data_IF_737373878286
#
_entry.id   IF_737373878286
#
_cell.length_a   1.000
_cell.length_b   1.000
_cell.length_c   1.000
_cell.angle_alpha   90.00
_cell.angle_beta   90.00
_cell.angle_gamma   90.00
#
_symmetry.space_group_name_H-M   'P 1'
#
loop_
_entity.id
_entity.type
_entity.pdbx_description
1 polymer ?
#
# COMPACT_ATOMS: atom_id res chain seq x y z
N UNK A 1 -16.71 -20.58 6.61
CA UNK A 1 -16.70 -19.48 6.58
C UNK A 1 -14.98 -19.27 6.52
N UNK A 2 -14.65 -17.75 6.14
CA UNK A 2 -13.37 -17.45 5.93
C UNK A 2 -12.89 -16.56 7.71
N UNK A 3 -12.00 -17.22 7.60
CA UNK A 3 -11.33 -16.86 9.01
C UNK A 3 -9.83 -15.98 8.95
N UNK A 4 -9.74 -15.15 8.95
CA UNK A 4 -7.87 -14.88 8.57
C UNK A 4 -6.85 -15.16 9.51
N UNK A 5 -7.03 -15.41 10.91
CA UNK A 5 -6.07 -15.99 12.11
C UNK A 5 -5.59 -15.16 12.30
N UNK A 6 -4.29 -15.47 12.34
CA UNK A 6 -3.31 -14.64 12.78
C UNK A 6 -3.21 -13.10 12.51
N UNK A 7 -3.66 -13.05 10.53
CA UNK A 7 -3.66 -11.40 10.38
C UNK A 7 -4.52 -10.79 11.33
N UNK A 8 -6.06 -11.22 11.70
CA UNK A 8 -6.54 -10.46 12.40
C UNK A 8 -6.43 -11.23 14.13
N UNK A 9 -5.01 -11.36 14.17
CA UNK A 9 -4.42 -11.21 16.08
C UNK A 9 -5.23 -10.24 17.01
N UNK A 10 -5.68 -9.31 16.67
CA UNK A 10 -6.18 -7.77 17.53
C UNK A 10 -7.41 -8.03 18.35
N UNK A 11 -7.99 -9.19 17.82
CA UNK A 11 -8.91 -9.08 18.47
C UNK A 11 -9.15 -10.41 19.22
N UNK A 12 -7.95 -11.73 19.01
CA UNK A 12 -7.81 -12.46 20.01
C UNK A 12 -7.29 -12.38 21.13
N UNK A 13 -5.94 -10.76 20.89
CA UNK A 13 -5.01 -10.34 21.60
C UNK A 13 -5.77 -9.83 22.71
N UNK A 14 -6.96 -9.12 21.98
CA UNK A 14 -7.65 -8.40 22.97
C UNK A 14 -8.54 -9.09 23.69
N UNK A 15 -9.10 -10.38 23.73
CA UNK A 15 -9.37 -11.53 24.68
C UNK A 15 -8.88 -12.08 24.92
N UNK A 16 -7.44 -12.82 24.62
CA UNK A 16 -6.73 -13.17 25.14
C UNK A 16 -6.08 -12.22 26.76
N UNK A 17 -6.06 -11.04 26.73
CA UNK A 17 -5.64 -10.30 27.27
C UNK A 17 -6.28 -9.87 29.04
N UNK A 18 -7.78 -10.15 28.61
CA UNK A 18 -8.61 -9.77 29.89
C UNK A 18 -8.30 -11.76 30.64
N UNK A 19 -7.73 -13.05 29.91
CA UNK A 19 -7.54 -14.13 30.56
C UNK A 19 -5.99 -14.04 31.09
N UNK A 20 -4.84 -13.85 30.43
CA UNK A 20 -3.97 -13.93 30.74
C UNK A 20 -3.26 -12.95 31.82
N UNK A 21 -3.80 -11.22 31.59
CA UNK A 21 -3.05 -10.27 32.02
C UNK A 21 -4.21 -9.66 33.00
N UNK A 22 -5.73 -9.69 32.54
CA UNK A 22 -6.68 -9.39 33.62
C UNK A 22 -6.78 -10.55 35.06
N UNK A 23 -6.01 -11.58 34.18
CA UNK A 23 -6.95 -12.59 35.17
C UNK A 23 -8.14 -13.35 35.46
N UNK A 24 -9.39 -12.41 34.67
CA UNK A 24 -10.31 -12.75 34.52
C UNK A 24 -10.64 -14.27 34.36
N UNK A 25 -11.85 -15.04 35.48
CA UNK A 25 -11.68 -16.47 35.52
C UNK A 25 -13.47 -16.54 34.89
N UNK A 26 -13.29 -17.21 33.74
CA UNK A 26 -14.89 -17.42 33.13
C UNK A 26 -14.70 -18.68 32.79
N UNK A 27 -15.59 -19.87 32.33
CA UNK A 27 -15.86 -20.53 31.83
C UNK A 27 -15.74 -21.04 30.11
N UNK A 28 -15.88 -19.72 29.80
CA UNK A 28 -15.77 -19.38 27.85
C UNK A 28 -14.16 -19.72 27.60
N UNK A 29 -13.19 -19.69 28.37
CA UNK A 29 -11.73 -19.71 27.98
C UNK A 29 -11.77 -21.25 27.38
N UNK A 30 -12.12 -22.48 28.11
CA UNK A 30 -11.99 -23.63 27.89
C UNK A 30 -12.16 -23.57 26.08
N UNK A 31 -13.65 -23.41 25.34
CA UNK A 31 -13.83 -22.86 24.49
C UNK A 31 -12.50 -22.33 23.11
N UNK A 32 -12.81 -20.70 24.13
CA UNK A 32 -11.83 -20.14 23.52
C UNK A 32 -10.29 -20.79 22.65
N UNK A 33 -9.98 -21.54 23.89
CA UNK A 33 -8.25 -21.90 23.48
C UNK A 33 -8.05 -22.33 22.32
N UNK A 34 -8.98 -22.88 21.69
CA UNK A 34 -9.03 -23.69 20.36
C UNK A 34 -8.70 -22.42 19.70
N UNK A 35 -9.73 -21.64 19.20
CA UNK A 35 -9.28 -20.34 18.43
C UNK A 35 -7.81 -19.50 18.87
N UNK A 36 -7.66 -19.56 20.00
CA UNK A 36 -6.50 -18.48 20.27
C UNK A 36 -5.61 -19.47 19.90
N UNK A 37 -4.93 -20.62 20.30
CA UNK A 37 -4.35 -21.70 19.66
C UNK A 37 -4.26 -21.79 17.80
N UNK A 38 -5.50 -21.60 17.34
CA UNK A 38 -5.13 -21.87 16.13
C UNK A 38 -5.03 -20.72 15.47
N UNK A 39 -4.62 -19.19 16.40
CA UNK A 39 -4.07 -17.99 15.58
C UNK A 39 -2.65 -17.98 16.32
N UNK A 40 -2.53 -18.20 17.24
CA UNK A 40 -1.09 -18.02 17.64
C UNK A 40 -0.46 -19.14 16.61
N UNK A 41 -0.94 -20.43 15.78
CA UNK A 41 -0.14 -21.56 15.26
C UNK A 41 -0.81 -21.54 13.67
N UNK A 42 -1.66 -21.25 13.77
CA UNK A 42 -2.36 -21.22 12.29
C UNK A 42 -2.39 -19.38 11.35
N UNK A 43 -2.01 -19.65 9.90
CA UNK A 43 -2.33 -18.83 9.20
C UNK A 43 -4.33 -18.45 9.22
N UNK A 44 -4.07 -18.04 7.55
CA UNK A 44 -5.57 -17.94 6.93
C UNK A 44 -6.15 -19.15 7.21
N UNK A 45 -7.42 -19.48 7.72
CA UNK A 45 -7.97 -20.98 7.36
C UNK A 45 -9.42 -20.62 6.64
N UNK A 46 -9.97 -21.48 6.18
CA UNK A 46 -11.36 -21.75 6.05
C UNK A 46 -12.36 -23.22 6.33
N UNK A 47 -13.30 -22.45 7.69
CA UNK A 47 -13.33 -23.55 8.23
C UNK A 47 -14.71 -23.56 8.07
N UNK A 48 -15.01 -25.09 7.66
CA UNK A 48 -16.67 -25.68 7.14
C UNK A 48 -16.38 -26.39 8.57
N UNK A 49 -17.97 -27.40 8.84
CA UNK A 49 -18.75 -28.17 9.31
C UNK A 49 -18.09 -28.97 9.22
N UNK A 50 -17.11 -30.09 8.21
CA UNK A 50 -16.47 -31.20 8.04
C UNK A 50 -15.38 -31.12 8.04
N UNK A 51 -14.48 -30.00 7.63
CA UNK A 51 -13.24 -29.56 7.32
C UNK A 51 -12.91 -28.59 7.73
N UNK A 52 -11.60 -28.40 7.89
CA UNK A 52 -10.34 -27.43 8.20
C UNK A 52 -9.56 -26.68 7.43
N UNK A 53 -8.98 -25.95 6.39
CA UNK A 53 -7.93 -25.62 5.61
C UNK A 53 -7.20 -24.80 6.48
N UNK A 54 -6.16 -25.08 6.76
CA UNK A 54 -5.08 -23.64 7.18
C UNK A 54 -3.84 -23.53 6.29
N UNK A 55 -3.74 -22.30 5.75
CA UNK A 55 -2.45 -22.12 5.48
C UNK A 55 -1.29 -21.74 6.10
N UNK A 56 -0.24 -22.28 5.78
CA UNK A 56 1.00 -21.84 6.56
C UNK A 56 1.35 -20.06 6.33
N UNK A 57 2.12 -19.75 6.95
CA UNK A 57 2.55 -18.06 7.41
C UNK A 57 3.22 -17.91 5.79
N UNK A 58 3.42 -16.52 5.51
CA UNK A 58 3.81 -16.11 4.13
C UNK A 58 5.12 -16.14 5.01
N UNK A 59 6.07 -16.74 3.89
CA UNK A 59 7.90 -16.20 4.41
C UNK A 59 7.90 -14.80 3.92
N UNK A 60 7.25 -13.56 3.19
CA UNK A 60 7.38 -12.37 2.78
C UNK A 60 5.92 -11.40 3.05
N UNK A 61 6.61 -10.51 3.83
CA UNK A 61 5.18 -9.58 4.07
C UNK A 61 5.83 -8.02 4.18
N UNK A 62 5.44 -7.58 2.97
CA UNK A 62 5.90 -5.97 2.51
C UNK A 62 4.93 -5.18 2.71
N UNK A 63 4.75 -4.34 3.19
CA UNK A 63 3.96 -2.87 3.33
C UNK A 63 4.51 -1.71 3.16
N UNK A 64 3.76 -0.66 2.46
CA UNK A 64 4.31 0.36 2.32
C UNK A 64 4.29 1.42 3.54
N UNK A 65 4.20 2.59 4.17
CA UNK A 65 4.42 3.78 5.13
C UNK A 65 2.77 3.66 6.21
N UNK A 66 1.90 3.37 5.33
CA UNK A 66 0.65 3.33 5.90
C UNK A 66 0.23 1.82 6.05
N UNK A 67 1.12 0.87 5.90
CA UNK A 67 1.03 -0.23 6.49
C UNK A 67 -0.27 -0.86 5.24
N UNK A 68 -0.31 -0.60 3.78
CA UNK A 68 -0.61 -1.22 2.89
C UNK A 68 0.15 -2.16 2.44
N UNK A 69 -0.12 -3.69 1.52
CA UNK A 69 0.27 -4.33 0.90
C UNK A 69 0.77 -3.61 -0.18
N UNK A 70 2.43 -3.73 -0.42
CA UNK A 70 3.21 -3.27 -1.32
C UNK A 70 4.65 -3.64 -1.25
N UNK A 71 4.95 -3.85 -2.61
CA UNK A 71 6.46 -3.84 -2.98
C UNK A 71 7.05 -3.75 -4.48
N UNK A 72 8.00 -2.70 -4.74
CA UNK A 72 8.48 -2.40 -6.04
C UNK A 72 9.41 -3.50 -6.82
N UNK A 73 9.72 -4.30 -6.10
CA UNK A 73 10.84 -5.41 -6.17
C UNK A 73 10.80 -6.52 -6.13
N UNK A 74 9.34 -7.09 -6.24
CA UNK A 74 9.03 -8.49 -6.27
C UNK A 74 7.78 -8.49 -5.71
N UNK A 75 7.10 -10.02 -5.19
CA UNK A 75 6.47 -9.76 -4.63
C UNK A 75 5.70 -9.33 -3.12
N UNK A 76 4.95 -8.68 -2.63
CA UNK A 76 4.53 -8.35 -1.28
C UNK A 76 4.20 -9.34 -0.27
N UNK A 77 3.56 -10.73 -1.06
CA UNK A 77 3.59 -11.58 -0.13
C UNK A 77 4.37 -13.04 -0.83
N UNK A 78 4.49 -13.32 -0.17
CA UNK A 78 5.74 -14.67 -0.56
C UNK A 78 5.17 -16.10 0.29
N UNK A 79 5.13 -17.20 -0.33
CA UNK A 79 4.68 -18.28 0.84
C UNK A 79 5.84 -19.12 0.01
N UNK A 80 5.99 -20.29 1.31
CA UNK A 80 7.11 -21.44 0.53
C UNK A 80 7.19 -22.30 -0.26
N UNK A 81 5.77 -22.47 -0.24
CA UNK A 81 5.02 -23.44 -2.02
C UNK A 81 4.81 -22.61 -3.13
N UNK A 82 6.03 -21.39 -3.06
CA UNK A 82 5.74 -20.59 -4.15
C UNK A 82 4.65 -19.85 -4.82
N UNK A 83 3.95 -19.76 -3.92
CA UNK A 83 2.74 -18.89 -3.85
C UNK A 83 2.90 -17.49 -3.76
N UNK A 84 2.56 -16.80 -4.47
CA UNK A 84 2.82 -15.54 -4.54
C UNK A 84 1.44 -14.19 -4.63
N UNK A 85 1.36 -12.70 -4.05
CA UNK A 85 0.85 -11.98 -4.32
C UNK A 85 1.45 -10.71 -4.76
N UNK A 86 0.90 -10.06 -5.78
CA UNK A 86 1.68 -8.29 -5.88
C UNK A 86 0.61 -7.63 -5.91
N UNK A 87 1.04 -6.48 -5.04
CA UNK A 87 0.25 -5.57 -4.22
C UNK A 87 1.02 -4.04 -4.66
N UNK A 88 0.65 -2.84 -5.12
CA UNK A 88 0.93 -1.79 -5.27
C UNK A 88 0.08 -1.01 -4.29
N UNK A 89 1.14 -0.57 -3.33
CA UNK A 89 0.25 0.89 -2.47
C UNK A 89 -1.42 0.16 -1.93
N UNK A 90 -1.72 -1.05 -1.60
CA UNK A 90 -3.36 -1.90 -1.77
C UNK A 90 -3.76 -2.22 -2.92
N UNK A 91 -3.19 -2.09 -4.07
CA UNK A 91 -4.26 -2.26 -5.15
C UNK A 91 -3.26 -3.40 -5.69
N UNK A 92 -4.07 -4.54 -5.79
CA UNK A 92 -3.67 -6.00 -6.62
C UNK A 92 -3.20 -6.18 -7.88
N UNK A 93 -2.08 -6.53 -8.22
CA UNK A 93 -1.44 -6.23 -9.61
C UNK A 93 -0.97 -7.74 -10.32
N UNK A 94 -1.04 -7.78 -11.63
CA UNK A 94 -0.37 -9.03 -12.16
C UNK A 94 1.28 -8.62 -12.00
N UNK A 95 1.46 -9.93 -11.50
CA UNK A 95 3.30 -9.95 -11.34
C UNK A 95 3.92 -9.43 -12.18
N UNK A 96 3.69 -9.42 -13.86
CA UNK A 96 4.61 -9.38 -14.98
C UNK A 96 4.33 -7.17 -14.63
N UNK A 97 3.68 -6.74 -13.95
CA UNK A 97 3.84 -5.71 -13.84
C UNK A 97 4.91 -5.09 -12.80
N UNK A 98 5.50 -5.92 -12.07
CA UNK A 98 6.24 -4.99 -11.02
C UNK A 98 7.91 -6.11 -11.62
N UNK A 99 7.49 -7.60 -12.21
CA UNK A 99 8.40 -8.39 -12.78
C UNK A 99 9.25 -7.65 -13.92
N UNK A 100 8.39 -7.12 -15.02
CA UNK A 100 8.80 -6.57 -16.00
C UNK A 100 8.39 -5.33 -16.32
N UNK A 101 8.47 -4.89 -15.07
CA UNK A 101 8.18 -2.96 -14.83
C UNK A 101 8.56 -2.36 -16.05
N UNK A 102 9.88 -2.59 -16.94
CA UNK A 102 10.42 -1.77 -17.57
C UNK A 102 10.01 -2.10 -19.03
N UNK A 103 8.97 -3.00 -19.66
CA UNK A 103 8.42 -3.55 -20.48
C UNK A 103 6.93 -2.25 -20.27
N UNK A 104 6.35 -1.60 -19.43
CA UNK A 104 5.72 -1.04 -19.39
C UNK A 104 5.53 0.27 -20.40
N UNK A 105 4.55 0.19 -21.21
CA UNK A 105 4.83 1.91 -22.00
C UNK A 105 3.01 2.83 -21.90
N UNK A 106 3.60 3.96 -22.37
CA UNK A 106 2.48 4.95 -22.58
C UNK A 106 1.35 4.30 -23.29
N UNK A 107 1.26 3.28 -23.98
CA UNK A 107 0.32 3.05 -25.09
C UNK A 107 -0.41 1.85 -24.07
N UNK A 108 0.49 0.68 -23.13
CA UNK A 108 -0.39 -0.02 -22.66
C UNK A 108 -1.57 0.36 -20.83
N UNK A 109 -0.81 1.70 -21.02
CA UNK A 109 -1.11 2.99 -19.87
C UNK A 109 -2.77 2.96 -20.23
N UNK A 110 -2.69 4.08 -21.63
CA UNK A 110 -4.17 4.23 -21.87
C UNK A 110 -4.85 3.38 -22.30
N UNK A 111 -4.52 1.83 -22.50
CA UNK A 111 -5.27 0.75 -23.18
C UNK A 111 -6.07 0.20 -22.22
N UNK A 112 -5.50 0.82 -20.27
CA UNK A 112 -6.13 0.05 -19.35
C UNK A 112 -7.41 0.90 -19.53
N UNK A 113 -8.66 -0.30 -18.67
CA UNK A 113 -10.11 0.81 -18.82
C UNK A 113 -10.13 0.90 -17.17
N UNK A 114 -10.11 0.16 -16.27
CA UNK A 114 -9.84 0.38 -15.05
C UNK A 114 -9.41 1.47 -14.63
N UNK A 115 -9.58 2.23 -14.31
CA UNK A 115 -8.88 3.75 -14.04
C UNK A 115 -7.73 3.36 -12.51
N UNK A 116 -8.28 2.92 -11.64
CA UNK A 116 -7.06 2.48 -10.47
C UNK A 116 -6.05 1.84 -11.22
N UNK A 117 -6.74 0.42 -11.80
CA UNK A 117 -5.22 -0.31 -12.42
C UNK A 117 -4.15 1.14 -13.36
N UNK A 118 -5.27 1.51 -14.40
CA UNK A 118 -4.54 2.88 -15.25
C UNK A 118 -3.83 3.74 -14.43
N UNK A 119 -3.87 4.28 -13.22
CA UNK A 119 -3.16 4.81 -12.39
C UNK A 119 -1.96 4.01 -11.48
N UNK A 120 -2.21 2.84 -11.77
CA UNK A 120 -0.95 2.26 -10.55
C UNK A 120 -0.24 1.78 -11.58
N UNK A 121 -0.61 1.68 -13.29
CA UNK A 121 0.77 1.59 -14.20
C UNK A 121 1.05 2.91 -14.43
N UNK A 122 0.63 3.62 -14.18
CA UNK A 122 1.67 5.50 -14.49
C UNK A 122 2.24 5.25 -13.59
N UNK A 123 1.70 4.69 -11.87
CA UNK A 123 3.20 5.47 -10.45
C UNK A 123 4.10 4.02 -11.11
N UNK A 124 3.61 2.84 -11.67
CA UNK A 124 5.29 2.22 -11.98
C UNK A 124 5.74 2.32 -13.18
N UNK A 125 5.50 3.04 -14.00
CA UNK A 125 6.05 3.70 -15.06
C UNK A 125 7.12 4.49 -14.41
N UNK A 126 6.54 5.55 -13.76
CA UNK A 126 7.20 7.41 -13.18
C UNK A 126 8.31 6.62 -12.34
N UNK A 127 7.87 5.63 -11.72
CA UNK A 127 9.04 4.25 -10.17
C UNK A 127 9.99 4.45 -11.51
N UNK A 128 9.92 3.70 -12.32
CA UNK A 128 10.96 3.08 -13.50
C UNK A 128 12.15 4.18 -14.33
N UNK A 129 11.01 5.09 -15.21
CA UNK A 129 11.33 5.96 -15.84
C UNK A 129 12.10 7.32 -15.18
N UNK A 130 11.39 7.48 -13.57
CA UNK A 130 11.18 9.08 -13.35
C UNK A 130 9.68 10.02 -13.69
N UNK A 131 9.83 11.11 -12.89
CA UNK A 131 8.42 11.63 -13.49
C UNK A 131 8.61 12.99 -14.66
N UNK A 132 10.02 13.22 -15.00
CA UNK A 132 10.06 13.80 -16.06
C UNK A 132 9.55 13.12 -17.37
N UNK A 133 9.77 11.72 -17.04
CA UNK A 133 9.86 11.03 -18.46
C UNK A 133 8.28 10.56 -19.07
N UNK A 134 7.77 10.40 -17.54
CA UNK A 134 6.03 10.23 -17.69
C UNK A 134 4.87 11.79 -18.31
N UNK A 135 5.60 12.61 -17.63
CA UNK A 135 5.13 13.91 -17.83
C UNK A 135 5.17 13.93 -19.44
N UNK A 136 6.48 13.98 -19.91
CA UNK A 136 6.38 14.01 -21.58
C UNK A 136 5.86 12.99 -22.12
N UNK A 137 5.93 11.70 -21.92
CA UNK A 137 5.27 10.96 -22.49
C UNK A 137 3.97 10.50 -22.84
N UNK A 138 3.46 10.72 -21.72
CA UNK A 138 1.85 11.10 -21.30
C UNK A 138 1.32 12.27 -21.58
N UNK A 139 1.94 13.56 -21.68
CA UNK A 139 1.34 14.46 -21.76
C UNK A 139 0.85 15.30 -20.68
N UNK A 140 1.67 15.53 -19.60
CA UNK A 140 0.64 16.01 -18.45
C UNK A 140 0.50 17.08 -18.23
N UNK A 141 -0.79 17.60 -18.12
CA UNK A 141 -1.06 19.00 -17.61
C UNK A 141 -0.59 19.49 -16.30
N UNK A 142 -0.47 20.50 -16.58
CA UNK A 142 0.05 20.76 -14.87
C UNK A 142 -1.33 21.50 -14.34
N UNK A 143 -1.44 21.32 -12.99
CA UNK A 143 -2.68 22.01 -12.71
C UNK A 143 -2.32 23.28 -11.64
N UNK A 144 -1.10 22.55 -10.89
CA UNK A 144 -0.75 23.87 -9.81
C UNK A 144 0.42 23.61 -8.93
N UNK A 145 1.49 24.11 -9.05
CA UNK A 145 2.45 24.34 -8.47
C UNK A 145 2.49 24.66 -6.72
N UNK A 146 3.74 24.43 -6.00
CA UNK A 146 4.04 25.49 -4.83
C UNK A 146 5.14 25.03 -4.35
N UNK A 147 5.70 25.52 -3.05
CA UNK A 147 6.39 24.68 -2.36
C UNK A 147 6.08 24.79 -0.82
N UNK A 148 6.94 23.80 -0.44
CA UNK A 148 7.23 23.64 0.71
C UNK A 148 8.13 23.10 1.23
N UNK A 149 8.69 23.85 3.02
CA UNK A 149 9.69 23.61 3.31
C UNK A 149 11.00 23.93 2.12
N UNK A 150 10.94 25.00 1.28
CA UNK A 150 11.98 24.81 -0.22
C UNK A 150 11.97 23.58 -1.33
N UNK A 151 11.06 22.80 -0.92
CA UNK A 151 10.74 22.01 -1.97
C UNK A 151 9.61 21.59 -2.87
N UNK A 152 9.90 21.91 -4.32
CA UNK A 152 8.54 22.25 -5.21
C UNK A 152 8.24 21.25 -5.39
N UNK A 153 6.56 21.32 -5.58
CA UNK A 153 5.19 20.41 -5.62
C UNK A 153 4.58 20.64 -7.22
N UNK A 154 4.45 19.57 -7.39
CA UNK A 154 3.81 19.70 -8.60
C UNK A 154 2.16 18.58 -8.82
N UNK A 155 1.00 19.57 -9.02
CA UNK A 155 -0.30 18.37 -9.51
C UNK A 155 -0.04 18.80 -11.11
N UNK A 156 -0.63 17.38 -11.20
CA UNK A 156 -0.49 17.43 -12.81
C UNK A 156 -2.13 16.46 -12.98
N UNK A 157 -2.59 16.22 -14.20
CA UNK A 157 -3.73 16.35 -14.85
C UNK A 157 -2.78 14.82 -16.10
N UNK A 158 -3.07 13.73 -16.13
CA UNK A 158 -3.13 12.79 -16.86
C UNK A 158 -4.26 12.12 -17.72
N UNK A 159 -4.79 12.58 -18.45
CA UNK A 159 -6.13 11.79 -19.08
C UNK A 159 -7.45 11.60 -18.01
N UNK A 160 -7.46 12.93 -17.72
CA UNK A 160 -8.56 13.04 -16.10
C UNK A 160 -8.24 12.67 -15.08
N UNK A 161 -6.63 11.59 -14.27
CA UNK A 161 -6.28 11.38 -13.28
C UNK A 161 -5.22 12.45 -12.68
N UNK A 162 -5.44 12.81 -11.44
CA UNK A 162 -4.88 13.31 -11.10
C UNK A 162 -3.57 12.93 -10.42
N UNK A 163 -1.93 13.37 -10.24
CA UNK A 163 -0.68 12.94 -10.17
C UNK A 163 -0.18 13.97 -9.05
N UNK A 164 0.26 13.88 -8.12
CA UNK A 164 1.69 14.70 -7.25
C UNK A 164 2.66 14.43 -7.78
N UNK A 165 3.74 14.90 -8.17
CA UNK A 165 5.11 15.37 -8.14
C UNK A 165 5.51 15.71 -7.30
N UNK A 166 6.37 15.39 -5.80
CA UNK A 166 7.08 15.31 -4.89
C UNK A 166 8.68 15.16 -4.38
N UNK A 167 9.22 15.48 -4.12
CA UNK A 167 10.71 15.11 -3.46
C UNK A 167 10.63 14.66 -2.13
N UNK A 168 11.40 14.15 -1.98
CA UNK A 168 10.90 13.59 -0.06
C UNK A 168 11.82 14.50 0.69
N UNK A 169 11.03 14.61 1.94
CA UNK A 169 11.40 15.52 3.09
C UNK A 169 12.89 14.92 3.83
N UNK A 170 13.08 14.12 3.91
CA UNK A 170 14.49 12.87 4.39
C UNK A 170 15.44 12.74 3.41
N UNK A 171 16.72 13.12 3.87
CA UNK A 171 17.89 12.27 2.61
C UNK A 171 17.85 10.70 2.44
N UNK A 172 17.99 10.41 1.67
CA UNK A 172 18.85 9.00 1.21
C UNK A 172 20.06 8.71 2.20
N UNK A 173 20.39 7.62 2.84
CA UNK A 173 21.93 7.02 2.85
C UNK A 173 22.79 7.78 1.79
N UNK A 174 22.70 7.96 0.97
CA UNK A 174 23.68 8.55 -0.51
C UNK A 174 23.40 9.96 0.22
N UNK A 175 22.65 10.78 0.64
CA UNK A 175 22.55 12.54 0.44
C UNK A 175 21.46 13.04 -0.58
N UNK A 176 21.19 11.98 -1.48
CA UNK A 176 20.26 12.46 -2.88
C UNK A 176 18.88 12.01 -2.14
N UNK A 177 17.65 12.69 -2.61
CA UNK A 177 16.15 12.27 -2.00
C UNK A 177 15.86 12.11 -3.39
N UNK A 178 14.52 11.15 -3.04
CA UNK A 178 14.45 10.90 -3.60
C UNK A 178 12.73 11.15 -4.25
N UNK A 179 12.27 10.99 -5.92
CA UNK A 179 11.10 12.19 -6.60
C UNK A 179 10.16 11.11 -6.16
N UNK A 180 9.16 11.25 -5.91
CA UNK A 180 7.32 10.46 -6.25
C UNK A 180 6.60 10.76 -6.95
N UNK A 181 6.32 10.21 -7.70
CA UNK A 181 5.37 10.40 -8.70
C UNK A 181 3.98 9.39 -8.47
N UNK A 182 3.02 10.53 -7.34
CA UNK A 182 2.12 9.53 -6.47
C UNK A 182 0.63 10.06 -7.34
N UNK A 183 -0.03 8.96 -7.76
CA UNK A 183 -1.81 9.54 -7.82
C UNK A 183 -2.30 10.27 -6.80
N UNK A 184 -3.07 10.89 -6.61
CA UNK A 184 -3.43 12.08 -5.73
C UNK A 184 -4.95 11.63 -5.93
N UNK A 185 -6.09 11.85 -5.22
CA UNK A 185 -7.30 12.33 -5.13
C UNK A 185 -8.28 13.18 -6.74
N UNK A 186 -9.19 12.87 -7.01
CA UNK A 186 -9.23 13.28 -7.86
C UNK A 186 -10.05 14.61 -7.48
N UNK A 187 -10.35 15.11 -6.49
CA UNK A 187 -11.16 16.41 -6.12
C UNK A 187 -9.86 17.18 -6.04
N UNK A 188 -8.19 16.72 -5.91
CA UNK A 188 -7.31 18.14 -5.74
C UNK A 188 -6.93 18.91 -6.47
N UNK A 189 -6.98 20.23 -6.16
CA UNK A 189 -6.88 21.21 -6.73
C UNK A 189 -5.95 21.96 -6.17
N UNK A 190 -4.77 21.72 -5.21
CA UNK A 190 -3.77 22.13 -4.89
C UNK A 190 -2.48 21.19 -4.65
N UNK A 191 -1.37 21.05 -4.31
CA UNK A 191 -0.18 20.53 -4.24
C UNK A 191 -0.82 20.11 -2.87
N UNK A 192 -0.53 20.88 -1.89
CA UNK A 192 -0.29 20.33 -0.42
C UNK A 192 -2.44 19.54 -0.10
N UNK A 193 -3.19 19.76 -0.50
CA UNK A 193 -4.35 19.02 -0.40
C UNK A 193 -3.73 17.20 -0.93
N UNK A 194 -3.31 17.10 -2.33
CA UNK A 194 -2.97 15.84 -2.75
C UNK A 194 -1.93 15.19 -1.88
N UNK A 195 -1.15 15.85 -1.10
CA UNK A 195 -0.38 15.70 -0.18
C UNK A 195 -0.84 15.40 1.34
N UNK A 196 -1.70 15.91 1.56
CA UNK A 196 -2.63 15.74 2.72
C UNK A 196 -3.42 14.21 2.58
N UNK A 197 -3.95 14.00 1.87
CA UNK A 197 -4.97 12.76 1.30
C UNK A 197 -3.38 12.03 1.24
N UNK A 198 -2.99 11.62 0.59
CA UNK A 198 -1.68 10.61 0.54
C UNK A 198 -1.23 10.01 1.74
N UNK A 199 -1.32 11.03 3.08
CA UNK A 199 -1.02 10.66 4.65
C UNK A 199 -2.76 9.86 5.13
N UNK A 200 -3.63 10.02 4.40
CA UNK A 200 -5.03 9.78 4.70
C UNK A 200 -5.39 10.83 5.87
N UNK A 201 -5.17 12.34 5.62
CA UNK A 201 -5.53 13.53 6.73
C UNK A 201 -5.86 14.44 6.14
N UNK A 202 -7.01 14.99 6.80
CA UNK A 202 -8.03 16.31 6.09
C UNK A 202 -6.54 17.33 5.83
N UNK A 203 -6.99 18.29 4.53
CA UNK A 203 -6.55 19.06 4.00
C UNK A 203 -5.87 20.32 5.59
N UNK A 204 -7.43 20.66 6.26
CA UNK A 204 -7.68 21.71 7.05
C UNK A 204 -6.51 21.56 7.98
N UNK A 205 -5.97 19.84 8.84
CA UNK A 205 -5.39 19.61 10.13
C UNK A 205 -4.20 19.09 9.19
N UNK A 206 -3.82 19.02 8.26
CA UNK A 206 -1.97 18.41 7.87
C UNK A 206 -1.46 19.54 7.69
N UNK A 207 0.04 19.41 8.69
CA UNK A 207 1.17 19.92 8.23
C UNK A 207 2.10 19.22 8.16
N UNK A 208 2.92 19.63 7.31
CA UNK A 208 4.36 18.77 6.49
C UNK A 208 5.32 19.50 7.71
N UNK A 209 5.75 18.37 8.84
CA UNK A 209 6.49 18.69 9.78
C UNK A 209 7.90 18.96 9.48
N UNK A 210 8.92 19.22 9.76
CA UNK A 210 10.31 19.36 9.51
C UNK A 210 11.16 18.45 10.24
N UNK A 211 11.45 17.58 8.68
CA UNK A 211 11.95 15.90 9.58
C UNK A 211 13.33 16.71 9.17
N UNK A 212 14.40 16.86 10.50
CA UNK A 212 15.72 17.44 10.67
C UNK A 212 16.23 15.99 10.09
#
# INVERSE_FOLDING_TARGET
MRNPGNHWSGWVAYLSFFRHVARLDLPQYRAFAHYETATIHGSWRWVHPDFCIVSDRPSTLLVDHLRRPHSADGPSHAWRDGWKLYYWHGQEVPAEWIEKKHEITPAMIRAERNAELRRVLTEIYAHVHGAGRIIADMGARMIAEDSAQGRKRRLYDIDGSRFIHVKNGSREQDGSRREFFLGATPEAATPHAAVAASYGRPESTYREAVRT
#
